data_IF_989035395859
#
_entry.id   IF_989035395859
#
_cell.length_a   1.000
_cell.length_b   1.000
_cell.length_c   1.000
_cell.angle_alpha   90.00
_cell.angle_beta   90.00
_cell.angle_gamma   90.00
#
_symmetry.space_group_name_H-M   'P 1'
#
loop_
_entity.id
_entity.type
_entity.pdbx_description
1 polymer ?
#
# COMPACT_ATOMS: atom_id res chain seq x y z
N UNK A 1 12.48 -1.73 4.46
CA UNK A 1 12.73 -0.04 4.98
C UNK A 1 13.22 0.45 3.30
N UNK A 2 14.08 -0.30 2.77
CA UNK A 2 14.07 0.82 1.09
C UNK A 2 12.90 0.90 0.34
N UNK A 3 12.12 0.25 0.61
CA UNK A 3 10.50 0.16 -0.54
C UNK A 3 9.51 1.42 -0.28
N UNK A 4 9.37 1.56 1.10
CA UNK A 4 8.36 2.68 1.70
C UNK A 4 9.17 4.39 1.65
N UNK A 5 10.48 4.49 1.95
CA UNK A 5 11.33 5.20 1.46
C UNK A 5 11.26 5.91 0.01
N UNK A 6 11.21 4.95 -0.65
CA UNK A 6 10.73 4.99 -2.62
C UNK A 6 9.23 5.88 -2.78
N UNK A 7 8.57 4.92 -2.12
CA UNK A 7 7.23 5.25 -2.26
C UNK A 7 7.37 6.67 -2.10
N UNK A 8 7.71 6.66 -0.39
CA UNK A 8 7.15 8.18 0.13
C UNK A 8 7.45 9.03 -1.00
N UNK A 9 8.91 8.53 -1.23
CA UNK A 9 9.89 9.91 -2.06
C UNK A 9 8.76 9.96 -3.49
N UNK A 10 8.18 9.07 -4.02
CA UNK A 10 7.62 9.22 -5.20
C UNK A 10 6.37 9.69 -4.77
N UNK A 11 5.79 9.62 -3.78
CA UNK A 11 4.36 10.78 -3.77
C UNK A 11 4.37 11.84 -3.33
N UNK A 12 5.40 12.49 -2.57
CA UNK A 12 5.92 13.27 -2.03
C UNK A 12 6.48 14.75 -3.78
N UNK A 13 7.24 13.68 -4.43
CA UNK A 13 7.56 14.47 -5.95
C UNK A 13 6.41 14.32 -6.62
N UNK A 14 5.53 13.86 -6.86
CA UNK A 14 4.25 13.72 -7.44
C UNK A 14 3.56 14.83 -7.11
N UNK A 15 2.91 14.63 -5.68
CA UNK A 15 2.01 15.77 -4.80
C UNK A 15 2.68 17.08 -5.25
N UNK A 16 3.79 17.56 -5.08
CA UNK A 16 4.12 18.86 -5.66
C UNK A 16 4.09 19.09 -6.43
N UNK A 17 4.06 18.57 -7.39
CA UNK A 17 3.80 18.53 -9.09
C UNK A 17 2.12 19.05 -9.86
N UNK A 18 1.47 18.54 -8.92
CA UNK A 18 0.03 18.87 -8.60
C UNK A 18 -0.31 19.74 -7.23
N UNK A 19 0.92 20.44 -7.06
CA UNK A 19 0.43 21.52 -6.08
C UNK A 19 -0.60 21.04 -4.94
N UNK A 20 0.01 19.66 -3.78
CA UNK A 20 -0.23 19.20 -3.12
C UNK A 20 0.24 18.63 -2.22
N UNK A 21 0.12 18.58 -0.94
CA UNK A 21 1.08 18.59 0.24
C UNK A 21 0.88 17.42 0.58
N UNK A 22 1.95 16.59 1.35
CA UNK A 22 1.80 14.72 1.58
C UNK A 22 1.73 15.09 3.34
N UNK A 23 0.85 14.59 3.59
CA UNK A 23 0.97 14.77 5.40
C UNK A 23 1.82 13.28 5.59
N UNK A 24 2.51 12.81 6.39
CA UNK A 24 2.95 11.15 6.75
C UNK A 24 2.48 11.18 8.28
N UNK A 25 1.90 10.31 8.60
CA UNK A 25 1.37 9.78 10.12
C UNK A 25 1.65 8.47 10.14
N UNK A 26 2.14 8.37 11.49
CA UNK A 26 2.57 6.68 11.91
C UNK A 26 1.88 6.92 13.85
N UNK A 27 0.52 6.04 13.69
CA UNK A 27 -0.71 6.42 14.48
C UNK A 27 0.08 5.04 15.69
N UNK A 28 0.16 5.23 17.28
CA UNK A 28 0.91 4.77 18.25
C UNK A 28 0.11 3.13 18.77
N UNK A 29 -1.22 3.64 18.00
CA UNK A 29 -2.20 2.46 18.40
C UNK A 29 -3.13 2.13 17.34
N UNK A 30 -4.07 1.71 17.47
CA UNK A 30 -5.26 1.29 16.81
C UNK A 30 -6.47 2.50 17.05
N UNK A 31 -6.39 2.73 18.21
CA UNK A 31 -7.52 3.68 18.95
C UNK A 31 -7.12 4.99 18.48
N UNK A 32 -5.70 5.72 18.26
CA UNK A 32 -5.15 6.75 17.82
C UNK A 32 -5.31 6.94 16.87
N UNK A 33 -5.14 5.65 16.27
CA UNK A 33 -5.25 5.72 13.81
C UNK A 33 -6.64 6.49 13.67
N UNK A 34 -7.95 5.86 14.37
CA UNK A 34 -9.19 5.87 13.82
C UNK A 34 -9.82 7.55 14.22
N UNK A 35 -9.16 7.96 15.79
CA UNK A 35 -9.44 9.21 15.90
C UNK A 35 -8.67 10.19 15.27
N UNK A 36 -7.54 10.04 14.90
CA UNK A 36 -6.43 10.97 13.65
C UNK A 36 -7.20 11.02 12.24
N UNK A 37 -8.14 10.19 12.19
CA UNK A 37 -8.89 9.80 10.98
C UNK A 37 -10.00 10.81 10.74
N UNK A 38 -10.66 10.65 12.20
CA UNK A 38 -11.62 11.56 12.15
C UNK A 38 -11.60 13.01 12.62
N UNK A 39 -10.08 13.47 12.90
CA UNK A 39 -9.58 14.32 13.32
C UNK A 39 -9.17 15.37 11.77
N UNK A 40 -8.58 14.70 11.16
CA UNK A 40 -7.58 14.88 9.60
C UNK A 40 -8.83 15.23 8.75
N UNK A 41 -9.99 14.30 8.84
CA UNK A 41 -11.25 14.42 7.81
C UNK A 41 -11.97 15.57 8.24
N UNK A 42 -12.34 15.68 9.87
CA UNK A 42 -13.36 16.39 10.30
C UNK A 42 -13.34 17.26 10.34
N UNK A 43 -11.59 18.32 10.52
CA UNK A 43 -11.37 19.33 10.32
C UNK A 43 -10.93 20.30 8.77
N UNK A 44 -11.05 19.44 8.25
CA UNK A 44 -10.65 19.52 6.58
C UNK A 44 -8.88 19.62 6.99
N UNK A 45 -8.27 19.28 7.57
CA UNK A 45 -7.27 19.13 6.84
C UNK A 45 -5.93 18.28 5.99
N UNK A 46 -6.64 17.54 5.61
CA UNK A 46 -6.28 16.64 4.53
C UNK A 46 -7.55 16.41 3.37
N UNK A 47 -7.51 16.60 2.24
CA UNK A 47 -8.27 17.04 0.67
C UNK A 47 -8.44 14.81 0.44
N UNK A 48 -7.96 13.75 1.46
CA UNK A 48 -8.00 12.67 1.17
C UNK A 48 -6.86 11.89 2.00
N UNK A 49 -7.04 10.54 1.77
CA UNK A 49 -5.97 9.35 2.38
C UNK A 49 -5.50 8.57 1.57
N UNK A 50 -4.62 8.10 1.89
CA UNK A 50 -3.99 6.78 1.30
C UNK A 50 -3.30 5.88 2.23
N UNK A 51 -4.12 4.61 2.33
CA UNK A 51 -3.89 4.10 3.10
C UNK A 51 -2.71 2.61 2.96
N UNK A 52 -1.54 2.63 3.39
CA UNK A 52 -0.51 1.68 3.57
C UNK A 52 -0.56 0.58 4.35
N UNK A 53 -0.22 -0.68 3.72
CA UNK A 53 0.11 -1.91 4.61
C UNK A 53 -1.54 -2.15 5.11
N UNK A 54 -2.36 -2.56 4.01
CA UNK A 54 -3.80 -2.96 4.58
C UNK A 54 -3.42 -4.35 4.59
N UNK A 55 -4.71 -5.20 5.63
CA UNK A 55 -4.16 -6.65 5.64
C UNK A 55 -5.86 -6.96 5.04
N UNK A 56 -5.94 -7.86 5.52
CA UNK A 56 -7.59 -8.81 4.97
C UNK A 56 -8.57 -8.18 5.91
N UNK A 57 -9.12 -7.90 5.72
CA UNK A 57 -10.72 -7.57 6.72
C UNK A 57 -10.25 -6.17 7.21
N UNK A 58 -9.55 -5.23 6.67
CA UNK A 58 -8.84 -3.57 7.22
C UNK A 58 -9.59 -3.14 7.79
N UNK A 59 -10.28 -2.73 8.82
CA UNK A 59 -11.02 -1.97 9.69
C UNK A 59 -10.93 -0.61 9.44
N UNK A 60 -9.89 -0.09 8.76
CA UNK A 60 -9.52 1.25 8.66
C UNK A 60 -10.64 1.85 6.77
N UNK A 61 -10.83 0.60 6.05
CA UNK A 61 -11.89 0.61 4.93
C UNK A 61 -13.19 0.91 5.28
N UNK A 62 -13.96 0.53 6.52
CA UNK A 62 -15.51 0.96 6.58
C UNK A 62 -15.23 1.70 7.47
N UNK A 63 -14.13 2.44 8.00
CA UNK A 63 -13.98 3.67 8.53
C UNK A 63 -13.76 4.12 7.91
N UNK A 64 -13.36 4.81 7.20
CA UNK A 64 -13.28 6.09 5.83
C UNK A 64 -14.27 5.89 5.24
N UNK A 65 -15.05 4.90 4.24
CA UNK A 65 -16.49 4.86 3.84
C UNK A 65 -17.32 5.74 4.63
N UNK A 66 -16.99 5.41 6.47
CA UNK A 66 -18.38 6.03 6.99
C UNK A 66 -17.88 7.54 7.90
N UNK A 67 -16.53 8.03 7.51
CA UNK A 67 -15.92 9.40 7.65
C UNK A 67 -16.32 10.00 6.62
N UNK A 68 -16.58 9.38 5.55
CA UNK A 68 -16.67 9.79 3.88
C UNK A 68 -16.05 10.86 3.08
N UNK A 69 -14.34 10.54 3.63
CA UNK A 69 -13.51 11.28 3.12
C UNK A 69 -12.64 10.27 1.63
N UNK A 70 -12.28 10.93 0.70
CA UNK A 70 -11.64 10.15 -0.36
C UNK A 70 -10.69 9.43 -0.30
N UNK A 71 -10.68 8.18 -0.60
CA UNK A 71 -10.03 7.57 -0.12
C UNK A 71 -8.92 6.38 -1.14
N UNK A 72 -7.98 6.04 -1.15
CA UNK A 72 -7.16 4.91 -1.74
C UNK A 72 -6.49 3.84 -0.97
N UNK A 73 -6.58 2.53 -1.43
CA UNK A 73 -5.56 1.99 -0.44
C UNK A 73 -4.19 1.59 -1.37
N UNK A 74 -3.23 1.37 -0.55
CA UNK A 74 -1.88 0.19 -1.35
C UNK A 74 -1.85 -0.74 -0.92
N UNK A 75 -1.94 -1.72 -1.87
CA UNK A 75 -1.86 -3.03 -2.04
C UNK A 75 -3.61 -3.79 -1.38
N UNK A 76 -3.38 -5.09 -1.59
CA UNK A 76 -4.55 -6.07 -1.70
C UNK A 76 -5.82 -6.03 -3.72
N UNK A 77 -5.71 -7.31 -3.73
CA UNK A 77 -6.05 -7.58 -4.96
C UNK A 77 -7.77 -7.94 -4.50
N UNK A 78 -8.30 -8.63 -3.70
CA UNK A 78 -9.04 -9.18 -3.32
C UNK A 78 -10.47 -8.48 -3.22
N UNK A 79 -10.50 -6.91 -2.94
CA UNK A 79 -11.63 -6.41 -2.38
C UNK A 79 -12.57 -5.48 -3.06
N UNK A 80 -11.47 -4.85 -4.46
CA UNK A 80 -12.67 -3.76 -5.13
C UNK A 80 -13.69 -2.84 -4.81
N UNK A 81 -14.18 -2.69 -3.21
CA UNK A 81 -15.11 -1.64 -3.06
C UNK A 81 -14.70 -0.30 -2.88
N UNK A 82 -13.36 0.20 -3.14
CA UNK A 82 -12.58 1.02 -3.28
C UNK A 82 -11.46 1.15 -4.31
N UNK A 83 -10.79 2.25 -4.59
CA UNK A 83 -10.33 2.52 -5.73
C UNK A 83 -8.86 1.74 -5.10
N UNK A 84 -7.47 1.11 -6.04
CA UNK A 84 -6.28 0.53 -4.60
C UNK A 84 -5.33 0.50 -6.44
N UNK A 85 -4.19 1.07 -6.18
CA UNK A 85 -2.75 0.41 -6.51
C UNK A 85 -2.14 -0.48 -5.73
N UNK A 86 -1.81 -2.15 -6.41
CA UNK A 86 -1.31 -2.97 -6.31
C UNK A 86 -0.55 -3.26 -7.02
N UNK A 87 0.94 -4.42 -6.55
CA UNK A 87 1.64 -4.82 -7.11
C UNK A 87 1.45 -6.54 -7.37
N UNK A 88 1.61 -7.01 -8.37
CA UNK A 88 1.34 -8.52 -8.88
C UNK A 88 2.28 -9.37 -8.29
N UNK A 89 2.30 -9.46 -6.88
CA UNK A 89 3.14 -10.54 -6.09
C UNK A 89 3.53 -12.01 -6.80
N UNK A 90 1.63 -12.15 -6.98
CA UNK A 90 1.21 -14.06 -7.90
C UNK A 90 2.58 -13.96 -8.61
N UNK A 91 2.33 -12.73 -9.80
CA UNK A 91 3.29 -13.07 -10.76
C UNK A 91 5.17 -13.26 -10.44
N UNK A 92 5.06 -12.27 -9.65
CA UNK A 92 6.20 -11.79 -9.42
C UNK A 92 7.18 -13.24 -8.56
N UNK A 93 6.51 -13.89 -7.71
CA UNK A 93 6.59 -14.99 -7.30
C UNK A 93 6.92 -16.63 -8.18
N UNK A 94 6.12 -16.53 -9.01
CA UNK A 94 5.71 -17.38 -10.38
C UNK A 94 7.39 -17.51 -10.83
N UNK A 95 7.29 -16.39 -11.08
CA UNK A 95 8.59 -15.90 -12.28
C UNK A 95 10.08 -16.64 -11.52
N UNK A 96 10.17 -16.14 -10.07
CA UNK A 96 11.00 -16.40 -9.33
C UNK A 96 11.08 -17.72 -9.32
N UNK A 97 10.30 -18.45 -8.84
CA UNK A 97 10.20 -20.06 -9.20
C UNK A 97 10.79 -20.53 -9.87
N UNK A 98 10.26 -20.00 -11.17
CA UNK A 98 10.41 -20.61 -13.15
C UNK A 98 12.05 -20.57 -13.26
N UNK A 99 12.46 -19.56 -12.63
CA UNK A 99 14.04 -19.38 -12.30
C UNK A 99 14.94 -20.28 -12.14
N UNK A 100 14.30 -20.65 -10.32
CA UNK A 100 15.13 -21.00 -9.82
C UNK A 100 15.40 -22.67 -10.19
N UNK A 101 13.80 -23.35 -10.67
CA UNK A 101 13.95 -24.30 -11.45
C UNK A 101 14.65 -24.63 -12.84
N UNK A 102 14.30 -23.74 -13.36
CA UNK A 102 15.38 -23.76 -14.58
C UNK A 102 16.85 -23.51 -14.34
N UNK A 103 16.80 -22.92 -13.38
CA UNK A 103 19.07 -22.82 -12.97
C UNK A 103 19.28 -24.78 -12.59
N UNK A 104 18.32 -24.90 -11.34
CA UNK A 104 18.40 -26.44 -10.36
C UNK A 104 18.26 -27.37 -11.79
N UNK A 105 17.41 -27.19 -12.90
CA UNK A 105 17.67 -28.31 -14.28
C UNK A 105 19.04 -28.18 -14.65
N UNK A 106 19.94 -27.25 -14.80
CA UNK A 106 21.03 -26.87 -15.50
C UNK A 106 21.60 -27.19 -14.16
N UNK A 107 21.70 -27.46 -13.60
CA UNK A 107 22.41 -28.44 -12.67
C UNK A 107 22.72 -29.81 -12.28
N UNK A 108 21.53 -30.47 -12.74
CA UNK A 108 21.20 -31.58 -12.58
C UNK A 108 22.29 -32.32 -13.75
N UNK A 109 22.99 -31.70 -15.01
CA UNK A 109 23.75 -32.61 -15.91
C UNK A 109 25.47 -32.44 -15.59
N UNK A 110 25.65 -32.56 -14.19
CA UNK A 110 27.16 -32.69 -13.98
C UNK A 110 27.19 -33.26 -13.09
N UNK A 111 27.10 -34.82 -13.35
CA UNK A 111 27.56 -35.88 -12.21
C UNK A 111 28.36 -36.48 -13.65
N UNK A 112 29.34 -36.84 -14.04
CA UNK A 112 29.71 -37.68 -14.13
C UNK A 112 30.43 -38.48 -13.47
#
# INVERSE_FOLDING_TARGET
MLFFKRVIGILAFDSFQYNLSLLATLPSSEHDEAEMYWELAGTGRVDGIILAAIQPQDMRIPLQQKIGIPFRRLLDENDLSCPFVNIDGKTGVWKLVEHVYAMEHLGAFQAQ
#
